data_IF_620837039187
#
_entry.id   IF_620837039187
#
_cell.length_a   1.000
_cell.length_b   1.000
_cell.length_c   1.000
_cell.angle_alpha   90.00
_cell.angle_beta   90.00
_cell.angle_gamma   90.00
#
_symmetry.space_group_name_H-M   'P 1'
#
loop_
_entity.id
_entity.type
_entity.pdbx_description
1 polymer ?
#
# COMPACT_ATOMS: atom_id res chain seq x y z
N UNK A 1 -12.36 -27.21 4.09
CA UNK A 1 -12.39 -25.94 3.37
C UNK A 1 -13.82 -25.65 3.68
N UNK A 2 -14.68 -24.52 4.05
CA UNK A 2 -15.32 -23.81 3.72
C UNK A 2 -16.06 -23.19 2.91
N UNK A 3 -17.02 -22.86 1.84
CA UNK A 3 -17.33 -21.81 1.15
C UNK A 3 -17.30 -20.44 1.28
N UNK A 4 -17.60 -20.17 2.70
CA UNK A 4 -17.19 -18.91 3.29
C UNK A 4 -15.92 -18.68 3.17
N UNK A 5 -14.70 -19.64 3.32
CA UNK A 5 -13.58 -19.68 3.68
C UNK A 5 -12.72 -19.34 2.01
N UNK A 6 -13.45 -19.81 1.12
CA UNK A 6 -13.02 -19.60 -0.05
C UNK A 6 -13.27 -17.79 -0.61
N UNK A 7 -14.70 -17.82 -0.98
CA UNK A 7 -15.36 -16.22 -0.52
C UNK A 7 -14.36 -15.37 0.04
N UNK A 8 -13.60 -15.42 1.23
CA UNK A 8 -13.11 -14.69 2.24
C UNK A 8 -11.64 -14.44 1.66
N UNK A 9 -10.95 -15.46 0.89
CA UNK A 9 -9.50 -15.84 0.50
C UNK A 9 -9.74 -14.85 -0.94
N UNK A 10 -10.82 -14.76 -1.51
CA UNK A 10 -11.05 -13.93 -2.99
C UNK A 10 -11.33 -12.84 -2.41
N UNK A 11 -11.88 -12.19 -1.39
CA UNK A 11 -11.74 -11.01 -0.98
C UNK A 11 -10.60 -10.29 -0.10
N UNK A 12 -9.93 -10.84 0.11
CA UNK A 12 -8.89 -10.57 0.96
C UNK A 12 -7.68 -10.49 -0.10
N UNK A 13 -7.44 -11.27 -1.25
CA UNK A 13 -7.06 -11.21 -2.32
C UNK A 13 -7.19 -9.84 -3.27
N UNK A 14 -8.21 -9.80 -3.90
CA UNK A 14 -9.16 -8.37 -4.66
C UNK A 14 -8.16 -7.28 -3.80
N UNK A 15 -8.63 -7.66 -2.49
CA UNK A 15 -8.11 -6.41 -1.45
C UNK A 15 -6.22 -5.86 -1.66
N UNK A 16 -5.76 -6.59 -1.44
CA UNK A 16 -4.60 -7.24 -1.53
C UNK A 16 -3.77 -6.26 -2.94
N UNK A 17 -4.27 -7.03 -4.31
CA UNK A 17 -4.52 -6.45 -5.46
C UNK A 17 -4.64 -5.00 -5.81
N UNK A 18 -5.92 -4.71 -4.98
CA UNK A 18 -5.76 -3.36 -5.18
C UNK A 18 -5.00 -2.02 -4.69
N UNK A 19 -4.58 -2.20 -3.27
CA UNK A 19 -3.60 -1.92 -2.58
C UNK A 19 -2.20 -1.70 -3.48
N UNK A 20 -1.89 -2.83 -3.38
CA UNK A 20 -0.40 -2.80 -4.72
C UNK A 20 -0.71 -1.64 -5.41
N UNK A 21 -1.78 -1.87 -6.21
CA UNK A 21 -1.98 -0.90 -7.40
C UNK A 21 -1.92 0.42 -7.01
N UNK A 22 -2.51 0.80 -6.24
CA UNK A 22 -2.31 2.42 -5.32
C UNK A 22 -1.07 2.30 -4.98
N UNK A 23 0.05 1.72 -4.30
CA UNK A 23 1.10 1.60 -4.12
C UNK A 23 1.71 2.12 -5.50
N UNK A 24 1.86 1.47 -6.18
CA UNK A 24 2.55 1.76 -7.39
C UNK A 24 1.90 3.02 -8.25
N UNK A 25 1.22 3.49 -7.99
CA UNK A 25 0.66 4.53 -8.86
C UNK A 25 1.58 5.32 -7.75
N UNK A 26 1.18 5.62 -6.90
CA UNK A 26 2.19 6.77 -5.71
C UNK A 26 3.24 6.82 -5.85
N UNK A 27 3.82 5.57 -6.01
CA UNK A 27 5.64 5.23 -6.44
C UNK A 27 5.91 6.35 -7.03
N UNK A 28 4.80 6.06 -8.80
CA UNK A 28 5.51 6.62 -9.95
C UNK A 28 4.96 7.80 -9.84
N UNK A 29 4.49 8.47 -9.39
CA UNK A 29 4.00 10.07 -8.94
C UNK A 29 5.43 10.24 -8.02
N UNK A 30 6.01 9.73 -7.00
CA UNK A 30 7.12 9.92 -6.29
C UNK A 30 8.33 10.66 -7.21
N UNK A 31 8.65 9.20 -7.83
CA UNK A 31 9.63 8.94 -9.04
C UNK A 31 9.47 10.28 -10.22
N UNK A 32 8.22 10.45 -10.76
CA UNK A 32 8.17 11.85 -11.45
C UNK A 32 8.37 12.98 -10.67
N UNK A 33 7.98 13.76 -9.53
CA UNK A 33 8.17 14.43 -8.54
C UNK A 33 10.00 14.85 -8.35
N UNK A 34 10.37 13.27 -8.02
CA UNK A 34 11.79 13.71 -7.83
C UNK A 34 12.72 13.86 -9.18
N UNK A 35 12.28 13.38 -10.70
CA UNK A 35 12.58 13.05 -11.91
C UNK A 35 12.68 15.13 -11.99
N UNK A 36 11.42 15.35 -11.80
CA UNK A 36 11.30 16.73 -11.97
C UNK A 36 12.14 17.56 -11.45
N UNK A 37 12.19 17.41 -9.97
CA UNK A 37 13.61 18.06 -9.18
C UNK A 37 14.58 17.96 -9.44
N UNK A 38 14.89 17.23 -9.86
CA UNK A 38 16.66 16.91 -10.41
C UNK A 38 17.02 17.55 -11.72
N UNK A 39 15.96 18.48 -12.02
CA UNK A 39 16.28 19.01 -13.46
C UNK A 39 15.91 21.31 -13.29
N UNK A 40 15.38 21.09 -11.86
CA UNK A 40 15.44 22.61 -11.63
C UNK A 40 15.79 22.92 -10.17
N UNK A 41 16.30 24.02 -9.83
CA UNK A 41 16.96 24.82 -8.94
C UNK A 41 16.64 24.43 -7.30
N UNK A 42 17.63 24.48 -6.74
CA UNK A 42 17.33 23.80 -4.86
C UNK A 42 16.83 25.04 -4.15
N UNK A 43 15.61 25.94 -4.77
CA UNK A 43 15.34 26.81 -4.15
C UNK A 43 14.13 25.69 -2.93
N UNK A 44 14.26 26.53 -1.79
CA UNK A 44 12.96 26.06 -1.15
C UNK A 44 12.02 26.62 -1.57
N UNK A 45 11.26 26.09 -2.05
CA UNK A 45 9.71 26.62 -2.53
C UNK A 45 8.61 26.48 -2.05
N UNK A 46 7.30 26.85 -2.65
CA UNK A 46 6.07 26.34 -1.93
C UNK A 46 6.09 24.50 -2.13
N UNK A 47 6.32 24.12 -3.07
CA UNK A 47 6.55 22.51 -3.85
C UNK A 47 7.40 21.56 -2.67
N UNK A 48 7.96 22.45 -1.97
CA UNK A 48 8.83 21.41 -0.88
C UNK A 48 8.20 21.44 0.80
N UNK A 49 7.57 22.03 0.76
CA UNK A 49 6.41 21.57 1.71
C UNK A 49 5.14 21.01 1.50
N UNK A 50 4.36 20.73 0.12
CA UNK A 50 4.07 20.07 -0.21
C UNK A 50 4.53 18.56 -0.52
N UNK A 51 5.66 18.40 -1.02
CA UNK A 51 6.34 17.32 -1.00
C UNK A 51 6.63 16.68 0.14
N UNK A 52 6.84 17.26 1.43
CA UNK A 52 6.82 16.86 2.93
C UNK A 52 5.64 15.86 3.13
N UNK A 53 4.25 17.21 2.95
CA UNK A 53 3.14 16.66 3.43
C UNK A 53 2.42 15.33 2.98
N UNK A 54 3.36 15.05 1.16
CA UNK A 54 2.88 14.50 0.67
C UNK A 54 3.40 13.24 1.22
N UNK A 55 4.77 13.13 1.53
CA UNK A 55 5.53 12.08 1.92
C UNK A 55 5.11 11.57 3.56
N UNK A 56 4.96 12.58 4.47
CA UNK A 56 4.11 12.57 5.32
C UNK A 56 2.71 11.59 5.39
N UNK A 57 2.06 11.87 4.52
CA UNK A 57 0.42 11.17 4.64
C UNK A 57 0.99 9.63 3.93
N UNK A 58 1.70 9.66 3.10
CA UNK A 58 2.08 8.51 2.36
C UNK A 58 2.51 7.50 3.51
N UNK A 59 3.69 8.06 4.27
CA UNK A 59 4.32 6.78 5.62
C UNK A 59 2.95 7.03 6.75
N UNK A 60 1.85 7.36 6.73
CA UNK A 60 1.11 7.03 7.31
C UNK A 60 0.15 6.08 6.53
N UNK A 61 -0.13 6.10 5.34
CA UNK A 61 -0.64 5.42 4.67
C UNK A 61 0.18 3.88 4.52
N UNK A 62 0.89 4.25 4.23
CA UNK A 62 2.02 3.05 4.36
C UNK A 62 1.74 2.28 5.52
N UNK A 63 2.24 2.63 6.93
CA UNK A 63 1.78 1.95 8.25
C UNK A 63 0.81 1.25 8.49
N UNK A 64 -0.50 2.18 7.68
CA UNK A 64 -1.83 1.47 7.79
C UNK A 64 -1.78 0.22 6.93
N UNK A 65 -1.58 -0.15 6.13
CA UNK A 65 -1.37 -0.70 5.15
C UNK A 65 -0.79 -2.23 5.73
N UNK A 66 0.65 -1.84 6.06
CA UNK A 66 1.53 -3.36 6.58
C UNK A 66 0.63 -3.77 7.78
N UNK A 67 0.17 -2.85 8.34
CA UNK A 67 -0.86 -3.64 9.07
C UNK A 67 -2.00 -4.15 8.87
N UNK A 68 -2.37 -3.78 7.72
CA UNK A 68 -3.94 -4.61 7.40
C UNK A 68 -3.09 -5.77 6.22
N UNK A 69 -1.81 -5.74 5.80
CA UNK A 69 -1.01 -6.64 5.09
C UNK A 69 -0.64 -8.12 6.52
N UNK A 70 -0.20 -7.15 7.42
CA UNK A 70 0.07 -8.32 8.36
C UNK A 70 -1.14 -8.74 8.77
N UNK A 71 -2.53 -8.23 8.95
CA UNK A 71 -3.28 -8.75 9.49
C UNK A 71 -3.93 -10.13 8.49
N UNK A 72 -4.08 -9.07 7.17
CA UNK A 72 -4.16 -10.39 6.47
C UNK A 72 -3.75 -11.68 6.08
N UNK A 73 -2.27 -11.92 6.40
CA UNK A 73 -1.51 -12.64 6.37
C UNK A 73 -1.60 -13.89 7.81
N UNK A 74 -1.98 -13.47 8.77
CA UNK A 74 -2.74 -13.95 9.89
C UNK A 74 -3.80 -14.37 9.56
N UNK A 75 -4.95 -13.99 8.96
CA UNK A 75 -6.38 -14.31 8.53
C UNK A 75 -6.23 -15.46 7.48
N UNK A 76 -5.47 -15.49 6.80
CA UNK A 76 -4.78 -16.28 5.48
C UNK A 76 -4.85 -17.90 5.91
N UNK A 77 -3.74 -17.33 7.20
CA UNK A 77 -3.23 -18.56 7.72
C UNK A 77 -3.87 -19.51 8.52
N UNK A 78 -4.85 -18.65 9.28
CA UNK A 78 -5.83 -19.61 10.10
C UNK A 78 -7.09 -20.23 9.08
N UNK A 79 -7.58 -19.52 8.11
CA UNK A 79 -8.31 -20.01 7.02
C UNK A 79 -7.44 -21.51 6.50
N UNK A 80 -6.41 -21.73 6.21
CA UNK A 80 -5.44 -22.32 5.23
C UNK A 80 -5.10 -23.99 6.64
N UNK A 81 -5.14 -23.18 7.91
CA UNK A 81 -5.09 -24.14 9.26
C UNK A 81 -6.28 -25.03 9.17
N UNK A 82 -7.46 -24.14 9.11
CA UNK A 82 -8.77 -24.77 9.31
C UNK A 82 -9.35 -25.75 8.25
N UNK A 83 -8.60 -25.17 7.16
CA UNK A 83 -8.98 -26.16 5.69
C UNK A 83 -7.95 -27.44 5.71
N UNK A 84 -7.43 -27.53 6.39
CA UNK A 84 -5.90 -29.12 6.33
C UNK A 84 -6.50 -29.86 7.73
N UNK A 85 -7.39 -28.97 8.68
CA UNK A 85 -7.97 -29.87 9.92
C UNK A 85 -9.32 -30.39 9.41
#
# INVERSE_FOLDING_TARGET
MTALDLLTLDVLLARSVLLRADYMRVQSRIDGLLLSRGSGDAGKGPVDEDFGQLIGAMSRSFSADALYLSNLSHTVHEIIERAKA
#
